data_IF_732904204364
#
_entry.id   IF_732904204364
#
_cell.length_a   1.000
_cell.length_b   1.000
_cell.length_c   1.000
_cell.angle_alpha   90.00
_cell.angle_beta   90.00
_cell.angle_gamma   90.00
#
_symmetry.space_group_name_H-M   'P 1'
#
loop_
_entity.id
_entity.type
_entity.pdbx_description
1 polymer ?
#
# COMPACT_ATOMS: atom_id res chain seq x y z
N UNK A 1 -3.49 -52.17 -27.44
CA UNK A 1 -2.78 -51.01 -28.10
C UNK A 1 -2.91 -50.01 -26.98
N UNK A 2 -1.71 -49.17 -26.61
CA UNK A 2 -1.71 -48.04 -25.51
C UNK A 2 -2.15 -46.70 -26.11
N UNK A 3 -3.15 -46.01 -25.59
CA UNK A 3 -3.32 -44.72 -26.31
C UNK A 3 -2.62 -43.66 -24.93
N UNK A 4 -1.56 -43.51 -24.35
CA UNK A 4 -1.73 -41.99 -23.68
C UNK A 4 -1.80 -41.04 -24.33
N UNK A 5 -3.03 -40.52 -23.62
CA UNK A 5 -3.40 -39.14 -24.40
C UNK A 5 -2.54 -37.99 -23.06
N UNK A 6 -1.58 -36.94 -23.96
CA UNK A 6 -0.55 -36.22 -23.00
C UNK A 6 -1.72 -35.23 -22.63
N UNK A 7 -1.83 -34.80 -21.99
CA UNK A 7 -2.42 -33.62 -20.80
C UNK A 7 -1.46 -32.76 -21.24
N UNK A 8 -1.31 -31.32 -22.37
CA UNK A 8 -0.80 -30.62 -22.06
C UNK A 8 -1.36 -29.56 -21.41
N UNK A 9 -1.20 -29.27 -19.58
CA UNK A 9 -1.59 -28.42 -19.38
C UNK A 9 -0.66 -27.11 -19.77
N UNK A 10 -1.51 -25.88 -20.08
CA UNK A 10 -1.23 -24.72 -20.28
C UNK A 10 -1.34 -24.03 -18.89
N UNK A 11 -0.79 -24.17 -18.16
CA UNK A 11 -0.31 -23.15 -16.96
C UNK A 11 -0.11 -21.74 -17.48
N UNK A 12 -1.24 -21.20 -18.20
CA UNK A 12 -0.56 -19.39 -18.19
C UNK A 12 -0.50 -18.61 -17.36
N UNK A 13 0.76 -18.59 -16.98
CA UNK A 13 1.79 -18.47 -15.53
C UNK A 13 1.22 -16.56 -15.67
N UNK A 14 0.10 -16.31 -14.90
CA UNK A 14 -0.53 -14.98 -14.54
C UNK A 14 0.75 -14.82 -13.58
N UNK A 15 1.95 -13.86 -14.03
CA UNK A 15 2.73 -13.07 -13.58
C UNK A 15 1.70 -11.63 -12.45
N UNK A 16 1.74 -12.47 -11.51
CA UNK A 16 1.55 -11.89 -10.38
C UNK A 16 2.03 -10.81 -9.88
N UNK A 17 1.62 -8.98 -9.49
CA UNK A 17 3.08 -8.42 -9.62
C UNK A 17 3.65 -8.83 -8.28
N UNK A 18 4.98 -9.26 -8.05
CA UNK A 18 5.37 -9.57 -7.22
C UNK A 18 6.45 -8.40 -6.05
N UNK A 19 6.75 -8.20 -4.92
CA UNK A 19 7.40 -7.35 -4.85
C UNK A 19 8.78 -7.53 -5.26
N UNK A 20 9.71 -6.05 -5.14
CA UNK A 20 11.19 -6.09 -5.46
C UNK A 20 11.78 -6.80 -4.84
N UNK A 21 13.54 -7.24 -5.32
CA UNK A 21 13.98 -8.16 -4.37
C UNK A 21 14.64 -7.65 -3.10
N UNK A 22 14.13 -6.78 -2.41
CA UNK A 22 14.69 -6.29 -1.24
C UNK A 22 13.65 -6.18 0.25
N UNK A 23 12.57 -6.40 -0.99
CA UNK A 23 11.00 -6.38 -0.48
C UNK A 23 10.42 -7.64 0.03
N UNK A 24 9.09 -7.61 0.58
CA UNK A 24 8.32 -9.12 0.85
C UNK A 24 7.27 -8.21 0.93
N UNK A 25 6.12 -9.09 0.51
CA UNK A 25 4.51 -9.37 0.83
C UNK A 25 4.54 -9.81 2.31
N UNK A 26 3.52 -8.53 3.17
CA UNK A 26 2.84 -9.33 4.35
C UNK A 26 1.64 -9.21 4.19
N UNK A 27 0.88 -10.27 3.67
CA UNK A 27 -0.73 -10.14 3.35
C UNK A 27 -1.40 -9.72 4.68
N UNK A 28 -1.14 -10.30 6.20
CA UNK A 28 -1.95 -10.12 7.04
C UNK A 28 -1.43 -8.40 7.50
N UNK A 29 0.17 -8.39 7.41
CA UNK A 29 0.09 -6.70 7.77
C UNK A 29 -0.71 -5.62 6.76
N UNK A 30 -0.77 -6.06 5.85
CA UNK A 30 -1.34 -5.37 4.47
C UNK A 30 -2.97 -5.22 4.66
N UNK A 31 -3.54 -6.26 5.40
CA UNK A 31 -5.05 -6.55 5.66
C UNK A 31 -5.21 -5.65 7.35
N UNK A 32 -4.47 -5.75 8.03
CA UNK A 32 -4.44 -4.55 8.79
C UNK A 32 -4.37 -3.46 8.45
N UNK A 33 -3.43 -2.65 7.94
CA UNK A 33 -3.22 -1.28 7.08
C UNK A 33 -4.43 -1.26 6.43
N UNK A 34 -4.81 -1.78 5.38
CA UNK A 34 -6.26 -1.51 4.80
C UNK A 34 -7.34 -1.49 5.71
N UNK A 35 -7.44 -2.16 6.50
CA UNK A 35 -8.72 -1.86 7.80
C UNK A 35 -8.89 -0.59 8.46
N UNK A 36 -7.23 -0.24 9.20
CA UNK A 36 -7.29 0.81 9.94
C UNK A 36 -7.97 2.16 8.68
N UNK A 37 -7.45 1.92 7.39
CA UNK A 37 -7.56 3.17 6.58
C UNK A 37 -9.46 3.19 5.58
N UNK A 38 -9.76 1.88 6.06
CA UNK A 38 -11.05 1.77 5.81
C UNK A 38 -11.80 2.30 7.14
N UNK A 39 -11.99 2.31 7.82
CA UNK A 39 -12.74 3.39 8.95
C UNK A 39 -11.86 4.61 9.04
N UNK A 40 -11.30 5.56 8.24
CA UNK A 40 -10.89 7.09 7.59
C UNK A 40 -11.67 7.27 6.89
N UNK A 41 -12.93 8.46 7.08
CA UNK A 41 -13.06 8.96 5.54
C UNK A 41 -12.42 9.79 5.05
N UNK A 42 -11.43 9.69 5.44
CA UNK A 42 -10.88 10.64 4.36
C UNK A 42 -9.74 9.90 3.55
N UNK A 43 -8.87 8.63 4.37
CA UNK A 43 -8.67 8.04 3.44
C UNK A 43 -9.12 6.75 3.13
N UNK A 44 -10.15 6.11 3.12
CA UNK A 44 -11.61 5.06 2.98
C UNK A 44 -11.39 5.52 1.19
N UNK A 45 -11.83 6.16 0.52
CA UNK A 45 -12.03 6.47 -0.73
C UNK A 45 -10.94 6.40 -1.73
N UNK A 46 -9.69 6.56 -1.44
CA UNK A 46 -8.05 6.53 -1.76
C UNK A 46 -7.98 5.16 -1.97
N UNK A 47 -8.18 4.19 -0.65
CA UNK A 47 -7.92 2.43 -1.26
C UNK A 47 -8.91 2.25 -1.91
N UNK A 48 -10.08 2.69 -2.38
CA UNK A 48 -10.92 1.86 -3.35
C UNK A 48 -10.60 2.73 -4.92
N UNK A 49 -9.91 3.69 -4.86
CA UNK A 49 -9.37 4.88 -6.34
C UNK A 49 -8.55 3.99 -6.83
N UNK A 50 -7.32 3.38 -5.67
CA UNK A 50 -5.91 3.47 -6.33
C UNK A 50 -5.64 2.01 -5.81
N UNK A 51 -5.87 0.76 -5.79
CA UNK A 51 -5.49 -0.23 -5.70
C UNK A 51 -4.15 -0.76 -5.81
N UNK A 52 -3.49 -1.12 -4.99
CA UNK A 52 -1.75 -1.29 -5.02
C UNK A 52 -1.52 -2.40 -4.22
N UNK A 53 -0.68 -3.28 -4.89
CA UNK A 53 0.37 -4.04 -3.73
C UNK A 53 1.27 -3.27 -2.45
N UNK A 54 1.19 -3.91 -1.05
CA UNK A 54 1.73 -3.22 -0.53
C UNK A 54 2.69 -4.39 -0.21
N UNK A 55 4.34 -3.68 -0.35
CA UNK A 55 5.58 -4.49 -0.18
C UNK A 55 6.43 -3.98 1.25
N UNK A 56 7.37 -4.48 2.08
CA UNK A 56 7.67 -4.10 2.89
C UNK A 56 9.52 -4.56 3.36
N UNK A 57 9.89 -3.46 3.57
CA UNK A 57 11.19 -3.94 4.48
C UNK A 57 12.07 -3.10 5.58
N UNK A 58 12.96 -3.51 5.94
CA UNK A 58 13.37 -2.49 6.96
C UNK A 58 14.22 -1.32 6.83
N UNK A 59 14.46 -0.15 7.31
CA UNK A 59 15.12 0.57 7.57
C UNK A 59 14.91 1.43 5.89
N UNK A 60 14.13 1.41 5.02
CA UNK A 60 13.85 1.86 3.92
C UNK A 60 12.87 3.44 3.72
N UNK A 61 13.17 4.51 3.20
CA UNK A 61 11.95 5.07 2.85
C UNK A 61 10.91 4.70 2.20
N UNK A 62 9.64 5.11 2.77
CA UNK A 62 8.56 4.51 2.11
C UNK A 62 7.58 5.47 0.80
N UNK A 63 7.71 4.59 -0.52
CA UNK A 63 7.65 5.47 -1.51
C UNK A 63 6.52 4.41 -2.48
N UNK A 64 5.88 5.34 -2.95
CA UNK A 64 4.94 5.01 -3.97
C UNK A 64 5.70 4.66 -5.39
N UNK A 65 4.99 2.94 -6.40
CA UNK A 65 5.81 3.52 -7.70
C UNK A 65 4.30 3.26 -8.43
N UNK A 66 4.35 2.49 -9.85
CA UNK A 66 3.77 2.38 -10.45
C UNK A 66 2.60 1.12 -10.15
N UNK A 67 3.62 0.06 -9.59
CA UNK A 67 2.85 -1.44 -9.34
C UNK A 67 2.66 -1.64 -7.57
N UNK A 68 3.34 -1.08 -6.87
CA UNK A 68 3.39 -0.89 -4.97
C UNK A 68 3.64 -0.05 -4.66
N UNK A 69 3.12 -0.03 -3.28
CA UNK A 69 3.46 0.97 -1.93
C UNK A 69 4.38 0.21 -1.28
N UNK A 70 5.62 0.82 -1.48
CA UNK A 70 6.77 0.45 -0.57
C UNK A 70 7.05 1.09 0.84
N UNK A 71 6.77 0.43 1.65
CA UNK A 71 6.62 0.56 3.26
C UNK A 71 7.98 0.33 3.90
N UNK A 72 8.55 1.45 5.51
CA UNK A 72 9.09 0.63 6.16
C UNK A 72 8.35 -0.14 7.03
N UNK A 73 8.70 -1.23 7.22
CA UNK A 73 8.63 -1.71 8.19
C UNK A 73 8.85 -1.94 9.35
N UNK A 74 9.83 -1.21 9.36
CA UNK A 74 10.24 -0.62 11.17
C UNK A 74 9.45 0.46 11.97
N UNK A 75 8.26 0.73 11.48
CA UNK A 75 7.31 1.62 11.78
C UNK A 75 5.76 0.82 12.18
N UNK A 76 5.17 1.43 13.29
CA UNK A 76 3.98 1.04 14.00
C UNK A 76 2.70 0.80 12.64
N UNK A 77 1.93 -0.03 13.14
CA UNK A 77 0.79 -0.17 11.99
C UNK A 77 0.17 1.20 11.91
N UNK A 78 -0.08 2.27 12.68
CA UNK A 78 -1.18 3.10 12.78
C UNK A 78 -0.18 4.06 11.68
N UNK A 79 1.47 4.30 12.06
CA UNK A 79 2.13 5.33 11.42
C UNK A 79 2.15 4.89 9.98
N UNK A 80 2.11 3.56 10.19
CA UNK A 80 2.54 2.70 7.92
C UNK A 80 1.13 2.94 7.68
N UNK A 81 -0.16 2.91 8.18
CA UNK A 81 -1.33 3.25 7.90
C UNK A 81 -1.53 4.37 7.12
N UNK A 82 -1.33 5.61 8.19
CA UNK A 82 -1.01 7.22 7.92
C UNK A 82 -0.28 7.58 6.70
N UNK A 83 0.92 6.63 6.64
CA UNK A 83 1.90 6.68 5.28
C UNK A 83 1.06 6.60 4.28
N UNK A 84 0.45 5.14 4.26
CA UNK A 84 -0.21 4.69 3.24
C UNK A 84 -1.01 6.09 2.38
N UNK A 85 -1.83 6.19 3.55
CA UNK A 85 -3.13 7.18 3.01
C UNK A 85 -1.96 8.28 2.06
N UNK A 86 -0.83 8.56 2.69
CA UNK A 86 -0.19 9.97 2.27
C UNK A 86 0.48 9.45 0.48
N UNK A 87 0.73 8.26 0.26
CA UNK A 87 1.19 7.48 -0.77
C UNK A 87 0.17 7.50 -1.89
N UNK A 88 -1.46 6.79 -1.34
CA UNK A 88 -2.30 6.68 -2.30
C UNK A 88 -3.05 8.11 -2.63
N UNK A 89 -2.56 8.83 -1.79
CA UNK A 89 -3.21 10.29 -2.42
C UNK A 89 -2.48 10.98 -3.61
N UNK A 90 -1.22 10.67 -3.48
CA UNK A 90 -0.01 10.65 -5.01
C UNK A 90 -0.82 10.13 -5.89
N UNK A 91 -0.86 9.09 -5.61
CA UNK A 91 -1.63 7.53 -6.47
C UNK A 91 -2.48 8.03 -7.31
N UNK A 92 -3.38 8.50 -6.69
CA UNK A 92 -4.98 9.04 -7.28
C UNK A 92 -4.65 10.55 -7.86
N UNK A 93 -3.83 11.24 -7.99
CA UNK A 93 -3.14 12.29 -9.02
C UNK A 93 -2.30 11.80 -9.95
N UNK A 94 -2.09 10.44 -10.11
CA UNK A 94 -1.04 10.31 -10.97
C UNK A 94 0.72 10.23 -10.92
N UNK A 95 0.84 10.66 -9.50
CA UNK A 95 2.02 10.80 -8.83
C UNK A 95 2.59 9.48 -8.55
N UNK A 96 3.41 8.83 -9.38
CA UNK A 96 4.39 7.55 -8.37
C UNK A 96 5.21 8.07 -7.73
N UNK A 97 6.08 9.68 -7.64
CA UNK A 97 6.82 9.68 -7.21
C UNK A 97 6.59 11.05 -5.94
N UNK A 98 7.11 11.06 -4.49
CA UNK A 98 7.00 11.75 -3.75
C UNK A 98 8.05 13.27 -4.40
N UNK A 99 7.21 13.84 -4.72
CA UNK A 99 7.68 14.75 -5.76
C UNK A 99 7.84 16.18 -5.00
N UNK A 100 9.36 16.23 -4.33
CA UNK A 100 9.35 17.14 -3.24
C UNK A 100 9.02 19.19 -3.19
N UNK A 101 8.05 19.04 -2.21
CA UNK A 101 8.36 20.10 -1.80
C UNK A 101 7.30 21.09 -2.53
N UNK A 102 6.23 20.40 -3.04
CA UNK A 102 5.29 20.97 -3.42
C UNK A 102 4.04 21.28 -2.73
N UNK A 103 2.71 22.03 -3.30
CA UNK A 103 1.43 22.13 -2.65
C UNK A 103 0.90 20.68 -2.52
N UNK A 104 0.91 19.65 -3.18
CA UNK A 104 0.51 18.53 -3.08
C UNK A 104 1.20 17.39 -2.17
N UNK A 105 2.39 17.67 -2.03
CA UNK A 105 2.94 17.29 -0.69
C UNK A 105 3.10 17.77 0.75
N UNK A 106 2.32 18.96 0.62
CA UNK A 106 1.59 19.79 1.67
C UNK A 106 0.75 19.19 2.14
N UNK A 107 -0.30 18.79 1.44
CA UNK A 107 -1.72 18.21 1.34
C UNK A 107 -1.72 16.84 1.78
N UNK A 108 -0.97 16.01 0.91
CA UNK A 108 -0.22 14.89 1.60
C UNK A 108 -0.16 14.48 2.98
N UNK A 109 0.88 15.84 3.39
CA UNK A 109 1.69 15.41 4.98
C UNK A 109 0.42 15.78 5.30
N UNK A 110 -0.36 16.58 5.44
CA UNK A 110 -1.81 17.03 6.19
C UNK A 110 -2.47 15.86 6.11
N UNK A 111 -3.02 14.91 5.26
CA UNK A 111 -3.47 14.09 5.33
C UNK A 111 -3.37 12.75 6.23
N UNK A 112 -1.94 13.16 5.73
CA UNK A 112 -1.09 12.04 7.17
C UNK A 112 -1.28 12.02 8.33
N UNK A 113 -0.78 13.46 9.10
CA UNK A 113 -1.09 13.89 10.47
C UNK A 113 -2.66 13.78 10.97
N UNK A 114 -3.55 14.19 9.93
CA UNK A 114 -5.44 14.02 10.41
C UNK A 114 -5.10 12.50 10.70
N UNK A 115 -4.65 11.16 9.81
CA UNK A 115 -5.04 9.89 9.71
C UNK A 115 -4.31 9.48 11.10
N UNK A 116 -3.28 9.78 11.14
CA UNK A 116 -2.34 9.48 12.30
C UNK A 116 -2.95 9.45 13.41
N UNK A 117 -3.22 11.28 13.65
CA UNK A 117 -4.04 11.81 15.07
C UNK A 117 -5.51 10.89 15.10
N UNK A 118 -6.54 10.36 14.47
CA UNK A 118 -7.49 10.03 14.56
C UNK A 118 -7.03 8.50 14.84
N UNK A 119 -5.92 7.42 13.97
CA UNK A 119 -5.44 6.30 14.72
C UNK A 119 -5.16 6.28 15.97
N UNK A 120 -4.77 7.28 16.39
CA UNK A 120 -3.66 7.11 17.76
C UNK A 120 -4.59 7.93 19.46
N UNK A 121 -5.74 8.31 18.52
CA UNK A 121 -6.45 9.45 19.65
C UNK A 121 -7.33 8.08 20.18
N UNK A 122 -7.65 7.86 21.56
CA UNK A 122 -8.45 6.93 22.09
C UNK A 122 -9.71 7.62 21.61
N UNK A 123 -10.98 6.59 21.00
CA UNK A 123 -12.46 7.33 21.11
C UNK A 123 -12.99 7.37 22.95
N UNK A 124 -13.35 8.55 22.52
CA UNK A 124 -14.42 9.33 23.59
C UNK A 124 -14.97 8.18 24.34
N UNK A 125 -14.55 7.74 25.59
CA UNK A 125 -15.32 6.84 26.58
C UNK A 125 -16.67 7.18 27.09
#
# INVERSE_FOLDING_TARGET
>A
MKALALLAGFAIGCAHPQCPAAYHADTARSARLEALLQSDPEARPLLSATPALVCFAPGVESVSTNEALLLDQSQPDDALAARMAHLLLHRSRGQTRTSGNGPDETEANALERRVLSRLTTPPPR
#
